data_IF_144189782173
#
_entry.id   IF_144189782173
#
_cell.length_a   1.000
_cell.length_b   1.000
_cell.length_c   1.000
_cell.angle_alpha   90.00
_cell.angle_beta   90.00
_cell.angle_gamma   90.00
#
_symmetry.space_group_name_H-M   'P 1'
#
loop_
_entity.id
_entity.type
_entity.pdbx_description
1 polymer ?
#
# COMPACT_ATOMS: atom_id res chain seq x y z
N UNK A 1 3.73 -27.75 -23.59
CA UNK A 1 4.23 -26.29 -22.34
C UNK A 1 3.21 -25.36 -22.63
N UNK A 2 2.29 -25.17 -21.12
CA UNK A 2 1.80 -24.02 -20.86
C UNK A 2 2.64 -22.86 -20.42
N UNK A 3 2.53 -21.75 -20.85
CA UNK A 3 3.20 -20.33 -20.49
C UNK A 3 2.97 -20.06 -19.08
N UNK A 4 3.82 -19.59 -18.45
CA UNK A 4 3.78 -19.36 -16.82
C UNK A 4 3.16 -17.32 -17.52
N UNK A 5 2.50 -16.97 -16.26
CA UNK A 5 2.11 -15.40 -16.44
C UNK A 5 3.15 -14.57 -15.85
N UNK A 6 4.33 -15.51 -15.53
CA UNK A 6 5.72 -14.73 -15.59
C UNK A 6 6.43 -14.40 -16.40
N UNK A 7 6.10 -15.48 -17.82
CA UNK A 7 6.66 -14.91 -18.86
C UNK A 7 5.95 -14.09 -19.11
N UNK A 8 4.14 -13.75 -19.59
CA UNK A 8 3.16 -12.75 -19.72
C UNK A 8 3.81 -11.40 -19.73
N UNK A 9 3.85 -11.37 -18.36
CA UNK A 9 4.40 -9.98 -17.67
C UNK A 9 6.29 -9.58 -18.80
N UNK A 10 7.06 -10.53 -18.45
CA UNK A 10 8.14 -10.27 -18.90
C UNK A 10 8.65 -10.20 -20.28
N UNK A 11 7.51 -10.72 -21.23
CA UNK A 11 7.36 -10.22 -22.37
C UNK A 11 6.78 -8.39 -22.68
N UNK A 12 5.46 -8.52 -22.03
CA UNK A 12 5.19 -7.21 -21.92
C UNK A 12 5.87 -6.00 -21.82
N UNK A 13 6.80 -6.24 -20.99
CA UNK A 13 7.52 -4.98 -20.33
C UNK A 13 8.76 -4.63 -21.02
N UNK A 14 9.25 -5.82 -22.00
CA UNK A 14 10.27 -6.02 -22.93
C UNK A 14 9.54 -4.74 -24.24
N UNK A 15 8.28 -5.77 -24.73
CA UNK A 15 7.28 -4.83 -25.52
C UNK A 15 7.48 -2.92 -25.43
N UNK A 16 7.01 -3.14 -24.57
CA UNK A 16 6.77 -1.76 -23.52
C UNK A 16 8.23 -0.98 -23.65
N UNK A 17 9.34 -1.64 -23.86
CA UNK A 17 10.66 -1.02 -23.33
C UNK A 17 10.81 -0.63 -24.60
N UNK A 18 10.85 -1.49 -26.14
CA UNK A 18 10.92 -1.20 -27.26
C UNK A 18 9.98 -0.10 -28.24
N UNK A 19 8.85 -0.12 -27.73
CA UNK A 19 7.60 1.02 -28.05
C UNK A 19 7.99 2.34 -27.42
N UNK A 20 8.75 2.75 -26.51
CA UNK A 20 8.86 3.50 -26.14
C UNK A 20 10.47 4.08 -26.09
N UNK A 21 10.50 3.31 -26.84
CA UNK A 21 12.29 3.82 -27.55
C UNK A 21 11.55 3.88 -29.21
N UNK A 22 10.42 4.17 -29.67
CA UNK A 22 10.20 4.38 -30.77
C UNK A 22 9.77 3.59 -32.05
N UNK A 23 10.04 1.93 -30.98
CA UNK A 23 9.53 1.12 -32.31
C UNK A 23 7.66 1.20 -32.68
N UNK A 24 7.47 0.62 -33.73
CA UNK A 24 6.13 0.32 -33.92
C UNK A 24 5.74 -1.12 -33.11
N UNK A 25 4.71 -0.96 -32.65
CA UNK A 25 3.93 -1.93 -31.48
C UNK A 25 3.69 -3.02 -32.65
N UNK A 26 3.32 -2.97 -34.01
CA UNK A 26 3.30 -4.43 -34.82
C UNK A 26 4.50 -5.07 -34.98
N UNK A 27 5.64 -4.02 -34.88
CA UNK A 27 6.82 -4.85 -35.54
C UNK A 27 7.93 -4.96 -34.28
N UNK A 28 7.74 -4.32 -32.90
CA UNK A 28 8.23 -5.02 -31.91
C UNK A 28 8.01 -6.49 -31.17
N UNK A 29 6.00 -6.70 -31.91
CA UNK A 29 5.51 -8.54 -31.43
C UNK A 29 6.07 -9.12 -32.11
N UNK A 30 6.20 -8.21 -33.69
CA UNK A 30 6.64 -9.60 -34.68
C UNK A 30 8.61 -10.25 -34.06
N UNK A 31 9.12 -9.02 -33.72
CA UNK A 31 10.42 -9.21 -33.55
C UNK A 31 10.79 -10.12 -32.24
N UNK A 32 9.95 -9.75 -31.41
CA UNK A 32 10.09 -10.33 -29.71
C UNK A 32 9.34 -12.13 -30.04
N UNK A 33 8.25 -11.83 -30.97
CA UNK A 33 7.49 -13.58 -31.43
C UNK A 33 8.82 -14.32 -31.61
N UNK A 34 9.39 -13.90 -32.84
CA UNK A 34 10.38 -14.47 -33.67
C UNK A 34 11.89 -14.82 -32.49
N UNK A 35 11.92 -14.10 -32.10
CA UNK A 35 12.95 -14.28 -30.59
C UNK A 35 13.19 -15.00 -29.41
N UNK A 36 11.64 -15.38 -29.60
CA UNK A 36 11.39 -15.85 -28.25
C UNK A 36 10.75 -17.28 -28.83
N UNK A 37 10.11 -17.28 -29.95
CA UNK A 37 9.94 -18.59 -30.67
C UNK A 37 8.43 -18.68 -30.28
N UNK A 38 8.07 -17.84 -29.83
CA UNK A 38 6.37 -17.67 -29.58
C UNK A 38 5.70 -17.50 -30.62
N UNK A 39 4.40 -18.17 -31.53
CA UNK A 39 3.70 -17.70 -32.24
C UNK A 39 3.04 -16.41 -31.93
N UNK A 40 3.14 -15.66 -33.43
CA UNK A 40 2.31 -13.85 -33.05
C UNK A 40 1.07 -13.87 -32.74
N UNK A 41 0.35 -14.89 -32.96
CA UNK A 41 -0.90 -14.36 -32.42
C UNK A 41 -1.26 -14.79 -31.15
N UNK A 42 -0.43 -15.68 -30.26
CA UNK A 42 -0.48 -15.72 -28.78
C UNK A 42 0.09 -14.66 -28.12
N UNK A 43 1.40 -14.08 -29.06
CA UNK A 43 1.79 -12.91 -28.50
C UNK A 43 1.02 -11.83 -28.34
N UNK A 44 0.36 -11.51 -29.58
CA UNK A 44 -0.63 -10.67 -29.66
C UNK A 44 -1.99 -10.61 -28.75
N UNK A 45 -2.36 -11.94 -28.34
CA UNK A 45 -3.67 -11.74 -27.52
C UNK A 45 -2.64 -11.68 -25.95
N UNK A 46 -1.61 -11.80 -25.56
CA UNK A 46 -0.89 -11.48 -24.48
C UNK A 46 -1.00 -10.09 -24.30
N UNK A 47 -0.50 -9.32 -25.47
CA UNK A 47 -0.45 -7.79 -25.63
C UNK A 47 -2.00 -6.85 -25.42
N UNK A 48 -2.95 -7.46 -26.23
CA UNK A 48 -4.11 -7.03 -26.34
C UNK A 48 -4.87 -8.25 -25.59
N UNK A 49 -5.14 -8.19 -24.20
CA UNK A 49 -6.07 -9.24 -23.94
C UNK A 49 -7.74 -8.68 -24.43
N UNK A 50 -8.32 -9.91 -24.46
CA UNK A 50 -9.92 -8.98 -24.80
C UNK A 50 -10.53 -8.14 -23.41
N UNK A 51 -11.12 -7.56 -23.99
CA UNK A 51 -12.00 -6.77 -22.72
C UNK A 51 -12.68 -7.55 -21.47
N UNK A 52 -13.13 -8.55 -22.08
CA UNK A 52 -13.76 -9.96 -21.41
C UNK A 52 -12.63 -10.12 -20.44
N UNK A 53 -11.73 -10.45 -20.50
CA UNK A 53 -10.16 -11.16 -19.83
C UNK A 53 -10.27 -10.29 -18.55
N UNK A 54 -9.93 -8.91 -18.72
CA UNK A 54 -9.66 -8.12 -17.75
C UNK A 54 -11.08 -8.32 -16.72
N UNK A 55 -10.47 -8.85 -15.06
CA UNK A 55 -11.39 -8.90 -13.67
C UNK A 55 -11.57 -7.76 -13.86
N UNK A 56 -13.31 -7.05 -13.66
CA UNK A 56 -13.44 -5.59 -13.57
C UNK A 56 -13.21 -5.77 -11.94
N UNK A 57 -12.00 -4.70 -11.56
CA UNK A 57 -11.56 -4.75 -10.16
C UNK A 57 -12.31 -3.79 -9.99
N UNK A 58 -13.31 -4.02 -9.32
CA UNK A 58 -14.87 -3.35 -8.69
C UNK A 58 -13.65 -2.46 -7.69
N UNK A 59 -13.47 -1.32 -7.99
CA UNK A 59 -12.95 0.21 -7.43
C UNK A 59 -13.52 0.32 -6.41
N UNK A 60 -13.30 -0.02 -5.03
CA UNK A 60 -13.92 -0.18 -3.81
C UNK A 60 -13.28 1.00 -3.67
N UNK A 61 -14.50 2.30 -3.73
CA UNK A 61 -13.91 3.54 -3.37
C UNK A 61 -13.34 3.01 -2.22
N UNK A 62 -11.96 3.64 -1.71
CA UNK A 62 -11.03 3.89 -0.26
C UNK A 62 -12.19 5.09 0.10
N UNK A 63 -12.75 4.78 1.03
CA UNK A 63 -13.18 5.48 2.21
C UNK A 63 -12.57 6.77 1.91
N UNK A 64 -12.77 8.29 2.33
CA UNK A 64 -12.26 9.07 2.59
C UNK A 64 -11.43 8.58 3.96
N UNK A 65 -9.96 9.55 3.86
CA UNK A 65 -9.60 9.35 4.89
C UNK A 65 -9.75 9.75 6.28
N UNK A 66 -10.72 11.02 6.44
CA UNK A 66 -11.76 11.45 7.43
C UNK A 66 -12.31 9.95 7.95
N UNK A 67 -13.19 9.27 6.92
CA UNK A 67 -13.74 8.08 7.71
C UNK A 67 -12.95 6.94 8.00
N UNK A 68 -11.85 6.73 7.40
CA UNK A 68 -10.68 5.52 7.96
C UNK A 68 -10.01 6.56 9.24
N UNK A 69 -10.17 7.55 9.47
CA UNK A 69 -9.37 8.05 11.17
C UNK A 69 -10.48 7.82 11.78
N UNK A 70 -11.88 7.85 11.75
CA UNK A 70 -13.23 7.78 12.56
C UNK A 70 -13.20 6.56 12.80
N UNK A 71 -12.90 5.74 12.03
CA UNK A 71 -13.09 4.24 12.67
C UNK A 71 -11.98 3.68 13.22
N UNK A 72 -10.81 3.78 13.09
CA UNK A 72 -9.84 4.22 14.15
C UNK A 72 -9.87 4.89 15.76
N UNK A 73 -10.29 5.76 15.43
CA UNK A 73 -10.60 6.55 17.19
C UNK A 73 -11.30 5.66 17.82
N UNK A 74 -12.84 5.61 16.99
CA UNK A 74 -13.86 4.43 17.82
C UNK A 74 -13.25 3.01 17.97
N UNK A 75 -12.22 2.60 17.32
CA UNK A 75 -11.78 1.07 17.84
C UNK A 75 -10.83 1.57 19.31
N UNK A 76 -10.03 2.42 19.06
CA UNK A 76 -8.84 2.93 20.55
C UNK A 76 -9.91 3.02 21.44
N UNK A 77 -10.81 3.70 21.05
CA UNK A 77 -11.72 4.31 22.37
C UNK A 77 -12.29 3.34 23.00
N UNK A 78 -12.76 2.06 22.58
CA UNK A 78 -13.30 0.92 22.50
C UNK A 78 -12.69 0.28 23.62
N UNK A 79 -10.76 0.05 22.89
CA UNK A 79 -9.94 -0.94 23.72
C UNK A 79 -9.79 -0.38 25.07
N UNK A 80 -9.68 1.11 25.43
CA UNK A 80 -9.04 2.16 26.11
C UNK A 80 -10.49 1.82 27.43
N UNK A 81 -11.44 1.92 27.21
CA UNK A 81 -12.40 1.51 28.12
C UNK A 81 -12.89 0.00 28.50
N UNK A 82 -12.24 -0.82 27.35
CA UNK A 82 -12.06 -2.68 27.64
C UNK A 82 -10.86 -2.79 28.93
N UNK A 83 -9.53 -2.19 28.61
CA UNK A 83 -8.49 -1.99 29.44
C UNK A 83 -8.83 -1.29 30.78
N UNK A 84 -9.66 -0.09 31.01
CA UNK A 84 -10.52 0.31 32.19
C UNK A 84 -10.72 -0.79 33.04
N UNK A 85 -12.00 -1.26 32.20
CA UNK A 85 -12.99 -2.05 32.88
C UNK A 85 -12.42 -3.60 33.14
N UNK A 86 -11.11 -3.97 32.65
CA UNK A 86 -10.78 -5.45 32.95
C UNK A 86 -9.57 -5.12 33.07
N UNK A 87 -8.41 -3.73 33.38
CA UNK A 87 -6.99 -3.95 34.48
C UNK A 87 -7.33 -3.96 36.20
N UNK A 88 -7.24 -4.71 36.64
CA UNK A 88 -7.30 -4.72 38.11
C UNK A 88 -6.17 -3.73 38.88
N UNK A 89 -6.61 -2.47 39.63
CA UNK A 89 -5.87 -1.50 39.35
C UNK A 89 -4.73 -2.41 40.87
N UNK A 90 -5.01 -3.60 41.33
CA UNK A 90 -3.91 -4.32 41.94
C UNK A 90 -2.65 -4.50 41.89
N UNK A 91 -3.05 -4.94 40.18
CA UNK A 91 -1.68 -5.40 39.59
C UNK A 91 -1.14 -4.44 39.17
N UNK A 92 -1.35 -2.85 39.33
CA UNK A 92 -0.16 -1.91 39.10
C UNK A 92 0.62 -1.03 40.37
N UNK A 93 1.55 -2.59 40.73
CA UNK A 93 2.42 -2.11 42.08
C UNK A 93 3.26 -1.06 41.37
N UNK A 94 3.10 0.09 42.13
CA UNK A 94 3.92 1.74 42.08
C UNK A 94 5.35 1.02 42.48
N UNK A 95 6.05 -0.07 43.15
CA UNK A 95 7.15 0.07 43.33
C UNK A 95 8.35 -1.26 42.61
N UNK A 96 7.84 -1.75 41.47
CA UNK A 96 8.19 -2.15 40.36
C UNK A 96 9.61 -1.21 40.17
N UNK A 97 10.55 -0.43 40.56
CA UNK A 97 11.63 -0.05 39.95
C UNK A 97 11.87 -0.81 38.98
N UNK A 98 11.37 -0.11 38.35
CA UNK A 98 12.07 -0.61 36.27
C UNK A 98 13.18 0.65 36.18
N UNK A 99 13.97 0.14 36.53
CA UNK A 99 16.06 1.16 36.01
C UNK A 99 15.29 2.11 34.98
N UNK A 100 15.78 3.71 35.66
CA UNK A 100 15.77 4.57 35.01
C UNK A 100 16.40 5.01 33.30
N UNK A 101 16.76 3.68 32.41
CA UNK A 101 17.50 3.99 31.64
C UNK A 101 16.08 2.94 30.78
N UNK A 102 15.02 2.63 30.93
CA UNK A 102 13.88 2.56 30.15
C UNK A 102 12.76 3.76 30.39
N UNK A 103 12.90 4.94 30.73
CA UNK A 103 12.21 6.18 31.10
C UNK A 103 12.07 6.85 29.98
N UNK A 104 13.32 6.71 29.06
CA UNK A 104 13.44 7.89 27.76
C UNK A 104 12.89 7.61 26.67
N UNK A 105 12.10 6.37 26.09
CA UNK A 105 11.90 5.47 24.99
C UNK A 105 9.93 5.93 25.11
N UNK A 106 9.48 6.90 26.00
CA UNK A 106 8.04 6.85 26.09
C UNK A 106 7.41 8.55 26.12
N UNK A 107 8.37 8.83 27.01
CA UNK A 107 8.53 10.47 27.23
C UNK A 107 8.75 11.10 25.81
N UNK A 108 9.43 10.51 25.08
CA UNK A 108 10.23 11.05 23.72
C UNK A 108 8.95 10.86 22.84
N UNK A 109 8.17 10.03 22.64
CA UNK A 109 7.06 10.05 21.81
C UNK A 109 6.06 10.75 22.35
N UNK A 110 5.92 11.92 23.33
CA UNK A 110 4.62 12.26 24.03
C UNK A 110 5.02 13.66 23.53
N UNK A 111 5.93 14.19 23.60
CA UNK A 111 6.24 15.51 23.17
C UNK A 111 6.20 15.96 21.57
N UNK A 112 6.46 15.00 20.77
CA UNK A 112 6.44 14.96 19.31
C UNK A 112 4.85 14.86 18.95
N UNK A 113 3.78 14.45 20.07
CA UNK A 113 2.74 14.56 19.49
C UNK A 113 2.20 15.85 19.74
N UNK A 114 3.15 16.34 20.42
CA UNK A 114 2.32 18.47 20.88
C UNK A 114 3.12 19.40 19.41
N UNK A 115 4.03 18.60 19.03
CA UNK A 115 4.48 19.62 17.64
C UNK A 115 3.80 19.24 16.33
N UNK A 116 3.70 17.80 16.69
CA UNK A 116 2.57 18.05 15.38
C UNK A 116 0.91 18.63 15.51
N UNK A 117 0.78 19.10 16.73
CA UNK A 117 -0.64 19.79 17.10
C UNK A 117 -0.33 21.47 16.44
N UNK A 118 0.60 22.32 16.73
CA UNK A 118 1.66 23.11 16.48
C UNK A 118 1.17 23.40 15.08
N UNK A 119 2.35 22.06 13.93
CA UNK A 119 2.30 22.30 12.84
C UNK A 119 0.93 22.53 12.05
N UNK A 120 -0.04 21.24 12.54
CA UNK A 120 -1.48 21.59 11.91
C UNK A 120 -1.99 22.85 12.10
N UNK A 121 -1.92 23.63 13.55
CA UNK A 121 -2.96 24.81 13.44
C UNK A 121 -2.22 25.94 13.05
N UNK A 122 -0.91 26.32 12.82
CA UNK A 122 -0.56 27.42 11.96
C UNK A 122 -0.64 27.37 10.21
N UNK A 123 -1.39 25.73 9.32
CA UNK A 123 -1.35 26.13 8.51
C UNK A 123 -2.40 26.53 7.75
N UNK A 124 -3.49 26.86 8.44
CA UNK A 124 -5.04 27.25 7.73
C UNK A 124 -4.77 28.94 7.83
N UNK A 125 -3.82 29.48 8.66
CA UNK A 125 -3.69 31.20 8.22
C UNK A 125 -3.11 32.14 7.19
N UNK A 126 -2.98 31.66 6.14
CA UNK A 126 -2.89 32.53 5.33
C UNK A 126 -3.11 32.33 3.55
N UNK A 127 -4.33 32.89 4.15
CA UNK A 127 -5.05 33.51 2.77
C UNK A 127 -4.99 35.03 2.85
#
# INVERSE_FOLDING_TARGET
MAWTDQCKIAFKTNAEGLIHNGKGVRETLRELAKDSGIPYGTVRDWYYPKKDSVPKVRNKKKPSQETAWKNVARRMESLTKYMAENCDPSACDPLAEVSVETRCTVLGHAENLRSWRDILYRGTERR
#
